data_IF_731404127379
#
_entry.id   IF_731404127379
#
_cell.length_a   1.000
_cell.length_b   1.000
_cell.length_c   1.000
_cell.angle_alpha   90.00
_cell.angle_beta   90.00
_cell.angle_gamma   90.00
#
_symmetry.space_group_name_H-M   'P 1'
#
loop_
_entity.id
_entity.type
_entity.pdbx_description
1 polymer ?
#
# COMPACT_ATOMS: atom_id res chain seq x y z
N UNK A 1 54.06 53.23 36.02
CA UNK A 1 54.48 51.30 36.60
C UNK A 1 52.85 50.59 36.45
N UNK A 2 53.20 50.18 35.44
CA UNK A 2 51.87 49.82 34.93
C UNK A 2 51.79 48.79 33.59
N UNK A 3 52.72 47.86 33.21
CA UNK A 3 53.19 47.19 31.93
C UNK A 3 53.05 46.05 32.48
N UNK A 4 53.44 44.99 33.54
CA UNK A 4 53.42 43.18 33.05
C UNK A 4 52.16 42.47 33.47
N UNK A 5 51.34 43.39 33.27
CA UNK A 5 50.02 42.64 33.17
C UNK A 5 49.20 42.54 31.79
N UNK A 6 49.59 43.59 31.38
CA UNK A 6 49.14 43.37 29.78
C UNK A 6 50.09 42.56 28.70
N UNK A 7 51.65 42.18 29.15
CA UNK A 7 52.19 41.39 28.70
C UNK A 7 51.98 40.30 29.04
N UNK A 8 51.36 39.72 29.91
CA UNK A 8 51.10 38.42 30.61
C UNK A 8 49.79 38.20 29.98
N UNK A 9 48.65 38.85 29.57
CA UNK A 9 47.62 38.82 29.53
C UNK A 9 47.80 38.80 27.78
N UNK A 10 48.79 39.48 26.91
CA UNK A 10 48.55 39.24 25.64
C UNK A 10 49.23 37.27 25.32
N UNK A 11 50.08 36.95 26.01
CA UNK A 11 51.11 35.82 26.16
C UNK A 11 49.83 34.77 26.23
N UNK A 12 49.04 34.61 27.21
CA UNK A 12 47.87 33.87 27.42
C UNK A 12 46.86 33.45 26.69
N UNK A 13 46.51 34.94 25.98
CA UNK A 13 45.40 34.99 24.78
C UNK A 13 45.83 33.78 23.65
N UNK A 14 46.94 34.22 23.42
CA UNK A 14 47.66 32.92 22.16
C UNK A 14 47.93 31.40 22.37
N UNK A 15 47.89 30.85 23.72
CA UNK A 15 47.91 29.79 24.22
C UNK A 15 46.15 29.59 24.28
N UNK A 16 45.73 30.62 24.58
CA UNK A 16 44.08 29.95 24.94
C UNK A 16 43.22 29.67 23.21
N UNK A 17 43.69 30.83 22.26
CA UNK A 17 43.59 31.49 20.82
C UNK A 17 43.55 29.70 20.43
N UNK A 18 45.08 28.90 20.51
CA UNK A 18 45.48 28.21 19.84
C UNK A 18 44.84 26.45 20.19
N UNK A 19 43.87 26.77 21.38
CA UNK A 19 43.11 25.37 21.93
C UNK A 19 41.53 25.59 21.26
N UNK A 20 40.81 26.83 21.34
CA UNK A 20 39.66 26.95 20.82
C UNK A 20 39.49 27.14 19.35
N UNK A 21 40.39 27.18 18.83
CA UNK A 21 40.09 27.21 16.97
C UNK A 21 40.55 25.46 16.80
N UNK A 22 41.53 24.49 16.67
CA UNK A 22 40.89 22.90 16.61
C UNK A 22 39.32 22.45 17.31
N UNK A 23 38.99 22.81 18.59
CA UNK A 23 38.16 22.04 19.51
C UNK A 23 36.76 22.59 18.64
N UNK A 24 36.34 23.99 18.16
CA UNK A 24 35.55 24.87 17.21
C UNK A 24 35.57 24.40 16.35
N UNK A 25 36.59 23.62 15.43
CA UNK A 25 36.59 23.12 14.10
C UNK A 25 35.67 21.86 14.09
N UNK A 26 36.03 20.98 15.07
CA UNK A 26 35.71 19.78 15.49
C UNK A 26 34.51 19.74 16.21
N UNK A 27 33.84 20.80 16.74
CA UNK A 27 32.41 20.68 17.17
C UNK A 27 31.69 21.33 16.28
N UNK A 28 32.05 21.92 14.66
CA UNK A 28 31.07 22.34 13.43
C UNK A 28 31.23 20.93 12.90
N UNK A 29 32.61 20.56 12.25
CA UNK A 29 32.36 18.93 11.61
C UNK A 29 30.77 18.18 12.60
N UNK A 30 31.39 17.71 13.50
CA UNK A 30 30.14 16.97 14.42
C UNK A 30 28.73 17.48 14.75
N UNK A 31 28.73 18.39 14.58
CA UNK A 31 27.47 19.30 13.95
C UNK A 31 26.78 19.24 13.14
N UNK A 32 27.66 19.37 11.80
CA UNK A 32 26.83 19.52 10.68
C UNK A 32 26.73 17.58 10.32
N UNK A 33 27.64 16.38 10.73
CA UNK A 33 26.94 15.17 10.34
C UNK A 33 25.87 15.14 11.53
N UNK A 34 25.77 15.21 12.75
CA UNK A 34 24.46 15.31 13.45
C UNK A 34 23.37 15.68 12.25
N UNK A 35 23.85 16.91 12.15
CA UNK A 35 22.17 18.05 11.79
C UNK A 35 22.03 16.79 10.53
N UNK A 36 23.15 16.33 9.71
CA UNK A 36 22.49 15.24 8.31
C UNK A 36 22.11 14.34 8.49
N UNK A 37 22.23 14.07 9.89
CA UNK A 37 21.85 12.18 10.44
C UNK A 37 20.49 12.35 10.76
N UNK A 38 20.11 13.36 11.15
CA UNK A 38 18.81 13.91 12.13
C UNK A 38 17.83 14.23 11.11
N UNK A 39 18.51 15.10 10.25
CA UNK A 39 17.60 15.34 8.54
C UNK A 39 16.98 14.25 7.65
N UNK A 40 17.90 12.92 7.51
CA UNK A 40 17.83 11.71 6.89
C UNK A 40 16.94 10.89 7.92
N UNK A 41 16.95 11.29 9.34
CA UNK A 41 16.05 10.52 9.91
C UNK A 41 14.48 10.71 9.95
N UNK A 42 14.51 12.41 9.70
CA UNK A 42 13.65 13.31 9.87
C UNK A 42 12.77 12.57 8.00
N UNK A 43 13.32 12.11 7.48
CA UNK A 43 12.96 12.41 6.15
C UNK A 43 11.71 11.24 6.09
N UNK A 44 13.21 9.87 6.45
CA UNK A 44 12.20 8.57 6.31
C UNK A 44 11.18 8.76 7.45
N UNK A 45 11.12 9.24 8.33
CA UNK A 45 10.25 9.01 9.26
C UNK A 45 9.07 9.95 8.44
N UNK A 46 8.93 10.93 7.65
CA UNK A 46 7.67 11.33 7.27
C UNK A 46 7.56 10.67 5.99
N UNK A 47 8.36 10.21 5.66
CA UNK A 47 7.91 9.17 4.22
C UNK A 47 7.57 7.90 4.68
N UNK A 48 7.80 7.74 5.51
CA UNK A 48 6.84 6.78 6.52
C UNK A 48 5.02 7.13 6.79
N UNK A 49 5.33 8.11 7.51
CA UNK A 49 3.73 8.93 7.62
C UNK A 49 2.88 8.99 6.67
N UNK A 50 3.38 9.41 5.55
CA UNK A 50 3.09 9.31 4.40
C UNK A 50 2.75 8.57 3.28
N UNK A 51 3.37 7.15 3.68
CA UNK A 51 2.82 6.06 2.97
C UNK A 51 1.73 5.36 3.79
N UNK A 52 1.48 5.05 5.28
CA UNK A 52 0.39 5.03 6.22
C UNK A 52 -1.06 6.14 6.00
N UNK A 53 -0.77 7.26 5.75
CA UNK A 53 -2.04 8.00 5.37
C UNK A 53 -2.44 7.75 3.71
N UNK A 54 -1.36 7.64 2.75
CA UNK A 54 -1.65 7.47 1.81
C UNK A 54 -2.57 5.84 1.28
N UNK A 55 -2.47 5.15 2.26
CA UNK A 55 -3.17 3.53 2.62
C UNK A 55 -4.40 3.63 2.79
N UNK A 56 -3.86 4.76 3.81
CA UNK A 56 -5.70 5.19 4.68
C UNK A 56 -6.56 5.62 3.90
N UNK A 57 -6.32 6.16 2.65
CA UNK A 57 -6.74 7.26 1.39
C UNK A 57 -7.70 5.61 0.73
N UNK A 58 -6.47 4.97 0.74
CA UNK A 58 -7.21 3.67 -0.36
C UNK A 58 -7.94 2.59 0.35
N UNK A 59 -8.05 2.59 1.72
CA UNK A 59 -8.95 1.92 2.58
C UNK A 59 -10.81 2.95 2.81
N UNK A 60 -10.40 4.18 3.17
CA UNK A 60 -11.83 5.03 2.68
C UNK A 60 -12.57 4.74 1.37
N UNK A 61 -11.51 4.91 0.34
CA UNK A 61 -11.82 4.45 -1.04
C UNK A 61 -12.33 3.30 -1.42
N UNK A 62 -12.10 2.35 -0.14
CA UNK A 62 -12.79 0.71 -0.55
C UNK A 62 -13.78 0.49 0.63
N UNK A 63 -13.75 1.29 1.33
CA UNK A 63 -15.17 1.32 2.22
C UNK A 63 -16.24 2.37 1.71
N UNK A 64 -15.86 2.93 0.60
CA UNK A 64 -16.92 3.76 0.46
C UNK A 64 -17.31 4.15 -1.62
N UNK A 65 -17.85 4.89 -1.70
CA UNK A 65 -17.67 5.51 -3.21
C UNK A 65 -18.10 3.95 -3.82
N UNK A 66 -17.67 4.22 -5.12
CA UNK A 66 -17.87 3.22 -6.37
C UNK A 66 -17.52 1.38 -5.46
N UNK A 67 -16.27 1.45 -5.37
CA UNK A 67 -15.83 0.30 -4.65
C UNK A 67 -16.94 -0.42 -3.85
N UNK A 68 -17.24 0.41 -2.53
CA UNK A 68 -18.22 -0.55 -1.84
C UNK A 68 -19.81 -0.59 -2.68
N UNK A 69 -19.97 0.26 -3.51
CA UNK A 69 -20.86 0.19 -4.89
C UNK A 69 -21.03 -1.63 -5.19
N UNK A 70 -20.00 -1.73 -5.93
CA UNK A 70 -19.23 -2.99 -6.51
C UNK A 70 -19.79 -4.24 -5.38
N UNK A 71 -18.81 -3.79 -4.48
CA UNK A 71 -18.88 -4.90 -3.29
C UNK A 71 -20.00 -5.27 -3.18
N UNK A 72 -20.74 -4.48 -2.87
CA UNK A 72 -22.64 -4.72 -2.60
C UNK A 72 -23.19 -5.13 -3.78
N UNK A 73 -22.65 -5.01 -4.64
CA UNK A 73 -23.38 -5.73 -5.87
C UNK A 73 -22.73 -7.22 -6.10
N UNK A 74 -21.78 -7.36 -6.30
CA UNK A 74 -21.48 -8.52 -5.81
C UNK A 74 -21.53 -9.46 -4.54
N UNK A 75 -22.03 -8.78 -3.69
CA UNK A 75 -22.38 -9.64 -2.38
C UNK A 75 -23.73 -9.86 -2.75
N UNK A 76 -24.95 -8.49 -3.19
CA UNK A 76 -26.16 -9.18 -3.63
C UNK A 76 -26.28 -10.24 -5.01
N UNK A 77 -25.54 -10.59 -5.53
CA UNK A 77 -25.18 -11.85 -6.62
C UNK A 77 -25.29 -12.94 -6.25
N UNK A 78 -25.02 -12.95 -4.88
CA UNK A 78 -24.88 -14.22 -3.98
C UNK A 78 -25.77 -14.71 -2.75
N UNK A 79 -26.38 -13.29 -2.33
CA UNK A 79 -27.68 -13.79 -1.57
C UNK A 79 -28.28 -14.67 -1.86
N UNK A 80 -28.76 -14.77 -2.99
CA UNK A 80 -29.91 -16.50 -3.65
C UNK A 80 -29.51 -17.70 -2.93
N UNK A 81 -28.07 -17.73 -2.96
CA UNK A 81 -27.09 -18.89 -2.77
C UNK A 81 -26.93 -19.35 -1.11
N UNK A 82 -27.49 -20.38 -0.44
CA UNK A 82 -27.12 -20.61 0.75
C UNK A 82 -26.06 -21.55 0.75
N UNK A 83 -24.81 -21.34 1.27
CA UNK A 83 -23.53 -22.17 1.46
C UNK A 83 -23.35 -23.20 2.65
N UNK A 84 -24.23 -22.94 3.83
CA UNK A 84 -24.21 -23.11 5.39
C UNK A 84 -24.54 -24.60 5.36
N UNK A 85 -24.45 -25.56 4.48
CA UNK A 85 -25.13 -27.10 4.32
C UNK A 85 -23.65 -27.76 3.63
N UNK A 86 -22.53 -26.75 3.21
CA UNK A 86 -21.26 -27.34 2.43
C UNK A 86 -20.17 -27.08 3.61
N UNK A 87 -20.16 -28.40 4.76
CA UNK A 87 -18.95 -28.45 5.62
C UNK A 87 -17.81 -29.16 4.82
N UNK A 88 -17.83 -29.83 4.25
CA UNK A 88 -17.01 -30.48 2.98
C UNK A 88 -16.28 -29.52 2.42
N UNK A 89 -16.22 -28.47 2.22
CA UNK A 89 -15.45 -27.54 0.84
C UNK A 89 -16.11 -27.88 -0.34
N UNK A 90 -16.09 -26.59 -0.80
CA UNK A 90 -16.75 -26.77 -2.38
C UNK A 90 -16.02 -26.65 -3.09
N UNK A 91 -16.18 -28.00 -4.06
CA UNK A 91 -14.98 -28.52 -5.44
C UNK A 91 -14.68 -26.87 -6.44
N UNK A 92 -13.65 -26.80 -6.91
CA UNK A 92 -13.46 -25.60 -7.85
C UNK A 92 -14.48 -25.74 -8.41
N UNK A 93 -14.60 -26.91 -9.26
CA UNK A 93 -15.42 -27.40 -10.70
C UNK A 93 -17.38 -26.62 -10.10
N UNK A 94 -17.52 -27.01 -9.08
CA UNK A 94 -18.57 -26.50 -8.70
C UNK A 94 -18.72 -25.01 -8.54
N UNK A 95 -17.85 -24.41 -8.09
CA UNK A 95 -17.54 -22.53 -7.80
C UNK A 95 -17.56 -22.01 -9.49
N UNK A 96 -17.09 -22.75 -9.99
CA UNK A 96 -16.80 -22.66 -11.19
C UNK A 96 -18.19 -22.30 -12.17
N UNK A 97 -18.74 -23.56 -12.19
CA UNK A 97 -20.57 -23.54 -12.62
C UNK A 97 -21.42 -22.79 -11.88
N UNK A 98 -21.13 -22.31 -10.24
CA UNK A 98 -22.04 -21.27 -10.02
C UNK A 98 -21.83 -19.66 -10.39
N UNK A 99 -20.56 -19.77 -10.07
CA UNK A 99 -19.44 -17.98 -11.25
C UNK A 99 -20.36 -17.86 -12.34
N UNK A 100 -20.78 -19.31 -13.19
CA UNK A 100 -21.24 -18.89 -14.65
C UNK A 100 -22.77 -19.00 -14.45
N UNK A 101 -23.15 -19.10 -13.57
CA UNK A 101 -24.94 -18.77 -12.77
C UNK A 101 -25.04 -17.64 -12.19
N UNK A 102 -24.37 -16.88 -11.78
CA UNK A 102 -24.26 -15.92 -10.71
C UNK A 102 -24.21 -14.89 -11.47
N UNK A 103 -23.24 -14.80 -12.33
CA UNK A 103 -22.73 -13.83 -13.45
C UNK A 103 -23.05 -14.25 -15.04
N UNK A 104 -24.61 -13.91 -14.91
CA UNK A 104 -25.31 -14.15 -16.24
C UNK A 104 -24.79 -13.93 -17.49
N UNK A 105 -25.08 -14.45 -18.47
CA UNK A 105 -24.05 -13.69 -20.00
C UNK A 105 -24.89 -12.40 -20.02
N UNK A 106 -23.86 -11.79 -20.86
CA UNK A 106 -23.97 -10.36 -21.52
C UNK A 106 -25.03 -9.99 -21.98
N UNK A 107 -26.00 -10.92 -22.30
CA UNK A 107 -27.09 -10.47 -22.64
C UNK A 107 -28.03 -10.21 -22.14
N UNK A 108 -27.79 -9.91 -20.67
CA UNK A 108 -29.19 -9.25 -19.83
C UNK A 108 -27.96 -7.71 -18.47
N UNK A 109 -28.93 -7.25 -18.42
CA UNK A 109 -28.43 -5.78 -17.52
C UNK A 109 -28.02 -6.71 -16.64
N UNK A 110 -28.24 -7.39 -15.82
CA UNK A 110 -27.48 -7.82 -14.47
C UNK A 110 -26.74 -8.29 -14.39
N UNK A 111 -26.03 -9.23 -15.36
CA UNK A 111 -25.00 -9.51 -16.05
C UNK A 111 -23.40 -8.12 -16.36
N UNK A 112 -24.29 -7.50 -17.08
CA UNK A 112 -23.67 -6.23 -17.42
C UNK A 112 -22.86 -5.57 -16.02
N UNK A 113 -24.05 -5.69 -15.18
CA UNK A 113 -23.83 -4.81 -14.15
C UNK A 113 -22.83 -5.41 -13.18
N UNK A 114 -22.57 -6.64 -12.36
CA UNK A 114 -21.85 -7.32 -12.29
C UNK A 114 -20.60 -7.82 -12.81
N UNK A 115 -20.67 -7.87 -13.97
CA UNK A 115 -19.22 -7.32 -14.65
C UNK A 115 -18.25 -6.15 -14.94
N UNK A 116 -19.36 -5.26 -14.53
CA UNK A 116 -18.77 -3.73 -14.25
C UNK A 116 -18.18 -3.70 -12.88
N UNK A 117 -19.06 -4.46 -11.50
CA UNK A 117 -19.01 -4.58 -10.36
C UNK A 117 -17.38 -4.89 -10.02
N UNK A 118 -17.25 -6.30 -10.82
CA UNK A 118 -16.13 -7.21 -10.71
C UNK A 118 -14.66 -5.92 -11.50
N UNK A 119 -14.68 -5.72 -12.66
CA UNK A 119 -13.63 -4.95 -13.15
C UNK A 119 -13.13 -3.80 -12.10
N UNK A 120 -13.91 -2.80 -11.63
CA UNK A 120 -14.20 -1.94 -10.52
C UNK A 120 -13.14 -2.28 -9.43
N UNK A 121 -13.72 -3.74 -8.67
CA UNK A 121 -12.61 -3.97 -7.69
C UNK A 121 -11.43 -4.53 -8.05
N UNK A 122 -11.34 -4.64 -9.04
CA UNK A 122 -10.13 -5.60 -10.00
C UNK A 122 -9.43 -4.38 -9.78
N UNK A 123 -9.85 -3.01 -10.62
CA UNK A 123 -8.95 -1.32 -10.99
C UNK A 123 -9.14 -1.19 -9.94
N UNK A 124 -9.12 -1.08 -8.59
CA UNK A 124 -8.80 -0.97 -7.35
C UNK A 124 -7.88 -1.40 -7.03
N UNK A 125 -8.07 -3.15 -6.69
CA UNK A 125 -6.51 -3.61 -6.25
C UNK A 125 -5.57 -3.46 -7.40
N UNK A 126 -5.45 -3.61 -8.49
CA UNK A 126 -4.21 -3.16 -9.59
C UNK A 126 -3.98 -1.67 -8.92
N UNK A 127 -4.92 -0.77 -8.78
CA UNK A 127 -4.17 0.65 -8.59
C UNK A 127 -3.18 0.97 -7.18
N UNK A 128 -3.92 0.15 -6.04
CA UNK A 128 -3.62 -0.19 -4.64
C UNK A 128 -2.27 -0.66 -4.51
N UNK A 129 -1.92 -1.84 -5.42
CA UNK A 129 -0.20 -2.43 -6.13
C UNK A 129 0.29 -1.69 -6.83
N UNK A 130 -0.01 -0.64 -7.55
CA UNK A 130 1.16 0.14 -8.44
C UNK A 130 1.79 1.46 -7.22
N UNK A 131 0.66 1.58 -6.52
CA UNK A 131 1.02 2.39 -5.28
C UNK A 131 1.58 1.79 -4.40
N UNK A 132 1.68 0.37 -4.01
CA UNK A 132 2.79 -0.45 -3.17
C UNK A 132 3.97 -0.49 -3.82
N UNK A 133 3.77 -1.01 -5.27
CA UNK A 133 5.26 -0.79 -6.19
C UNK A 133 6.37 0.59 -6.12
N UNK A 134 5.01 1.31 -5.87
CA UNK A 134 6.00 2.66 -5.79
C UNK A 134 6.69 3.37 -4.67
N UNK A 135 6.06 2.54 -3.80
CA UNK A 135 6.60 2.79 -2.32
C UNK A 135 6.01 3.95 -1.80
N UNK A 136 4.64 4.41 -2.32
CA UNK A 136 3.94 5.36 -2.01
C UNK A 136 2.80 5.02 -1.02
N UNK A 137 2.28 3.69 -0.83
CA UNK A 137 1.27 3.06 -0.11
C UNK A 137 2.26 2.12 1.17
N UNK A 138 2.02 1.72 2.12
CA UNK A 138 2.27 1.00 3.09
C UNK A 138 1.55 -0.68 2.33
N UNK A 139 2.21 -1.78 2.02
CA UNK A 139 2.03 -2.66 1.56
C UNK A 139 1.10 -3.41 3.36
N UNK A 140 2.07 -3.64 4.05
CA UNK A 140 1.35 -4.17 5.57
C UNK A 140 0.07 -3.21 5.73
N UNK A 141 -0.34 -2.46 5.80
CA UNK A 141 -1.53 -1.44 6.20
C UNK A 141 -2.86 -1.83 5.22
N UNK A 142 -2.33 -1.82 3.86
CA UNK A 142 -3.69 -2.54 2.77
C UNK A 142 -3.72 -3.61 3.07
N UNK A 143 -2.72 -4.97 3.16
CA UNK A 143 -3.07 -6.16 3.34
C UNK A 143 -3.75 -6.53 4.43
N UNK A 144 -3.29 -5.95 6.02
CA UNK A 144 -3.98 -5.87 6.95
C UNK A 144 -5.55 -5.32 6.90
N UNK A 145 -6.05 -4.55 6.29
CA UNK A 145 -7.19 -4.34 5.95
C UNK A 145 -8.15 -4.74 4.92
N UNK A 146 -7.47 -4.59 4.00
CA UNK A 146 -7.61 -5.20 2.35
C UNK A 146 -7.74 -6.55 1.86
N UNK A 147 -6.22 -7.04 2.66
CA UNK A 147 -5.91 -7.84 1.98
C UNK A 147 -6.75 -9.37 1.91
N UNK A 148 -6.97 -9.84 2.77
CA UNK A 148 -8.17 -11.13 3.21
C UNK A 148 -9.03 -10.73 1.94
N UNK A 149 -9.88 -9.67 1.47
CA UNK A 149 -11.22 -9.80 0.92
C UNK A 149 -10.40 -9.67 -0.20
N UNK A 150 -9.33 -9.37 -1.31
CA UNK A 150 -8.65 -9.17 -2.11
C UNK A 150 -8.21 -10.57 -2.64
N UNK A 151 -7.58 -11.35 -1.63
CA UNK A 151 -7.26 -12.74 -1.70
C UNK A 151 -8.52 -13.39 -1.95
N UNK A 152 -9.32 -13.47 -1.27
CA UNK A 152 -10.62 -14.49 -1.39
C UNK A 152 -11.64 -13.98 -2.68
N UNK A 153 -11.58 -13.06 -3.16
CA UNK A 153 -12.17 -12.22 -4.37
C UNK A 153 -10.61 -12.83 -5.51
N UNK A 154 -9.93 -12.57 -5.48
CA UNK A 154 -9.14 -13.53 -6.59
C UNK A 154 -9.28 -14.94 -6.64
N UNK A 155 -9.32 -15.47 -5.51
CA UNK A 155 -9.29 -17.08 -5.62
C UNK A 155 -10.95 -17.82 -5.88
N UNK A 156 -11.76 -16.82 -5.86
CA UNK A 156 -13.18 -17.01 -6.03
C UNK A 156 -13.56 -16.75 -7.90
N UNK A 157 -12.94 -15.11 -8.07
CA UNK A 157 -13.65 -14.39 -9.42
C UNK A 157 -11.92 -14.70 -11.10
N UNK A 158 -11.22 -15.61 -10.29
CA UNK A 158 -10.22 -15.84 -11.11
C UNK A 158 -10.46 -16.31 -12.39
N UNK A 159 -11.60 -17.18 -12.98
CA UNK A 159 -11.83 -17.48 -14.42
C UNK A 159 -12.32 -16.27 -14.80
N UNK A 160 -13.37 -15.46 -14.20
CA UNK A 160 -13.85 -14.37 -14.66
C UNK A 160 -13.12 -13.33 -15.22
N UNK A 161 -11.92 -13.25 -14.39
CA UNK A 161 -10.92 -11.91 -14.13
C UNK A 161 -10.11 -12.83 -15.53
N UNK A 162 -9.72 -13.82 -15.52
CA UNK A 162 -8.85 -14.15 -17.06
C UNK A 162 -9.63 -13.96 -17.97
N UNK A 163 -10.94 -14.66 -18.41
CA UNK A 163 -11.74 -14.19 -18.82
C UNK A 163 -11.82 -13.01 -19.94
N UNK A 164 -12.09 -11.22 -18.71
CA UNK A 164 -12.22 -10.51 -19.28
C UNK A 164 -10.98 -10.25 -19.58
N UNK A 165 -9.63 -10.55 -18.95
CA UNK A 165 -8.60 -10.09 -19.33
C UNK A 165 -8.05 -10.53 -20.81
N UNK A 166 -8.64 -11.58 -21.12
CA UNK A 166 -8.12 -12.09 -22.62
C UNK A 166 -9.00 -11.58 -23.73
N UNK A 167 -10.44 -11.22 -23.48
CA UNK A 167 -11.40 -10.57 -24.30
C UNK A 167 -11.04 -9.13 -24.64
N UNK A 168 -10.40 -8.62 -23.33
CA UNK A 168 -9.93 -6.85 -23.81
C UNK A 168 -9.01 -6.66 -23.73
N UNK A 169 -7.79 -7.91 -23.95
CA UNK A 169 -6.02 -7.57 -24.44
C UNK A 169 -5.83 -6.65 -23.29
N UNK A 170 -6.49 -7.06 -22.05
CA UNK A 170 -6.07 -6.30 -20.99
C UNK A 170 -4.71 -6.42 -20.40
N UNK A 171 -3.38 -6.72 -20.49
CA UNK A 171 -2.41 -7.42 -20.27
C UNK A 171 -2.00 -7.20 -18.65
N UNK A 172 -2.33 -6.04 -17.92
CA UNK A 172 -2.44 -5.73 -16.57
C UNK A 172 -3.44 -6.45 -15.94
N UNK A 173 -4.83 -6.62 -16.32
CA UNK A 173 -6.00 -6.38 -15.58
C UNK A 173 -5.80 -7.59 -14.64
N UNK A 174 -6.11 -7.28 -13.55
CA UNK A 174 -6.16 -8.26 -12.39
C UNK A 174 -4.87 -9.19 -11.83
N UNK A 175 -4.12 -8.17 -12.00
CA UNK A 175 -2.27 -8.38 -12.03
C UNK A 175 -2.39 -7.86 -10.56
N UNK A 176 -2.80 -6.94 -9.74
CA UNK A 176 -2.88 -6.19 -8.35
C UNK A 176 -3.40 -7.40 -7.70
N UNK A 177 -4.95 -7.70 -7.93
CA UNK A 177 -5.34 -9.26 -7.22
C UNK A 177 -4.59 -10.18 -6.92
N UNK A 178 -4.00 -10.42 -8.37
CA UNK A 178 -3.28 -11.81 -8.22
C UNK A 178 -1.77 -11.70 -7.22
N UNK A 179 -1.10 -10.29 -7.18
CA UNK A 179 -0.44 -9.95 -6.77
C UNK A 179 -0.51 -10.28 -4.96
N UNK A 180 -1.58 -9.07 -4.45
CA UNK A 180 -2.45 -9.55 -3.16
C UNK A 180 -2.11 -10.99 -2.77
N UNK A 181 -3.23 -11.76 -3.71
CA UNK A 181 -3.48 -13.41 -3.40
C UNK A 181 -2.18 -13.89 -3.10
N UNK A 182 -1.00 -13.79 -3.96
CA UNK A 182 0.25 -14.64 -3.80
C UNK A 182 0.81 -13.77 -2.17
N UNK A 183 0.62 -12.96 -1.84
CA UNK A 183 1.28 -12.46 -0.67
C UNK A 183 0.27 -12.65 0.77
N UNK A 184 -0.45 -13.36 0.77
CA UNK A 184 -1.58 -13.63 1.39
C UNK A 184 -1.83 -15.19 1.70
N UNK A 185 -1.01 -15.98 0.95
CA UNK A 185 -0.64 -17.72 1.03
C UNK A 185 -1.59 -18.30 -0.56
N UNK A 186 -1.73 -17.61 -1.08
CA UNK A 186 -2.02 -17.97 -2.49
C UNK A 186 -3.74 -18.67 -2.65
N UNK A 187 -4.08 -19.03 -3.58
CA UNK A 187 -5.51 -20.11 -3.35
C UNK A 187 -4.78 -21.86 -3.27
#
# INVERSE_FOLDING_TARGET
MGIPVYAWLKKHQKEIDGIWSPLSTIFANTIIVLTVVLALATYYQAQGLGQVEASLGYIDTFNGGEVLEARNLVYKSWLPYDFSGNDAGISREVIDALLDRVVPNIGTLEGLEHRLAVAVIVAFFDSAEVCIAQSACSASVLEAQVGEYGRDFYCLYQPIIDREKDRGKLVAFGAGLRSVALRMGGC
#
